data_IF_143754810199
#
_entry.id   IF_143754810199
#
_cell.length_a   1.000
_cell.length_b   1.000
_cell.length_c   1.000
_cell.angle_alpha   90.00
_cell.angle_beta   90.00
_cell.angle_gamma   90.00
#
_symmetry.space_group_name_H-M   'P 1'
#
loop_
_entity.id
_entity.type
_entity.pdbx_description
1 polymer ?
#
# COMPACT_ATOMS: atom_id res chain seq x y z
N UNK A 1 16.09 -21.65 -40.33
CA UNK A 1 16.72 -20.02 -39.04
C UNK A 1 15.68 -19.20 -39.15
N UNK A 2 15.49 -18.35 -40.41
CA UNK A 2 14.54 -17.33 -39.72
C UNK A 2 13.36 -18.25 -39.37
N UNK A 3 12.18 -18.59 -39.54
CA UNK A 3 10.92 -18.98 -39.13
C UNK A 3 10.67 -19.83 -37.42
N UNK A 4 12.05 -20.43 -37.20
CA UNK A 4 12.09 -20.92 -35.91
C UNK A 4 12.57 -19.54 -35.57
N UNK A 5 13.20 -18.76 -35.38
CA UNK A 5 13.32 -17.36 -34.60
C UNK A 5 12.21 -16.41 -34.45
N UNK A 6 11.16 -16.70 -35.40
CA UNK A 6 10.37 -15.79 -35.92
C UNK A 6 9.06 -17.03 -34.72
N UNK A 7 8.93 -18.19 -34.59
CA UNK A 7 8.33 -18.77 -33.94
C UNK A 7 8.91 -19.01 -32.02
N UNK A 8 9.86 -18.66 -32.00
CA UNK A 8 10.29 -18.62 -30.58
C UNK A 8 9.89 -17.18 -30.15
N UNK A 9 10.18 -16.17 -30.96
CA UNK A 9 9.98 -14.98 -30.82
C UNK A 9 8.51 -14.62 -30.32
N UNK A 10 7.51 -15.49 -31.16
CA UNK A 10 6.14 -15.27 -30.57
C UNK A 10 5.68 -16.17 -29.67
N UNK A 11 6.47 -17.35 -29.18
CA UNK A 11 6.20 -17.92 -28.34
C UNK A 11 6.61 -17.23 -27.10
N UNK A 12 7.46 -16.50 -26.96
CA UNK A 12 8.12 -15.60 -25.61
C UNK A 12 7.06 -14.79 -25.58
N UNK A 13 6.40 -14.00 -26.34
CA UNK A 13 5.23 -13.11 -26.06
C UNK A 13 4.25 -13.85 -25.77
N UNK A 14 3.60 -14.55 -26.14
CA UNK A 14 2.36 -15.38 -25.49
C UNK A 14 2.52 -16.12 -23.97
N UNK A 15 3.61 -16.44 -23.54
CA UNK A 15 3.63 -16.61 -22.74
C UNK A 15 3.63 -16.15 -21.13
N UNK A 16 3.62 -14.07 -21.37
CA UNK A 16 4.01 -13.49 -20.52
C UNK A 16 2.72 -12.25 -20.36
N UNK A 17 1.39 -13.33 -20.85
CA UNK A 17 -0.10 -12.93 -21.10
C UNK A 17 -0.81 -13.53 -19.80
N UNK A 18 -0.33 -14.74 -19.34
CA UNK A 18 -1.11 -15.64 -18.67
C UNK A 18 -1.12 -15.26 -17.69
N UNK A 19 -0.62 -14.80 -16.80
CA UNK A 19 -0.19 -14.50 -15.18
C UNK A 19 -0.96 -13.53 -14.93
N UNK A 20 -2.06 -12.87 -15.53
CA UNK A 20 -2.64 -11.91 -14.23
C UNK A 20 -3.70 -11.85 -13.46
N UNK A 21 -2.94 -12.28 -12.31
CA UNK A 21 -3.41 -12.18 -11.03
C UNK A 21 -4.43 -10.99 -10.77
N UNK A 22 -5.91 -11.62 -11.00
CA UNK A 22 -7.30 -10.43 -11.07
C UNK A 22 -7.44 -9.77 -9.49
N UNK A 23 -6.82 -9.98 -8.56
CA UNK A 23 -6.65 -9.86 -7.00
C UNK A 23 -6.68 -8.45 -7.06
N UNK A 24 -7.74 -7.53 -6.24
CA UNK A 24 -7.56 -6.11 -5.96
C UNK A 24 -6.96 -5.77 -5.22
N UNK A 25 -6.56 -7.16 -4.38
CA UNK A 25 -5.12 -6.77 -3.74
C UNK A 25 -3.99 -7.44 -4.31
N UNK A 26 -2.89 -6.70 -3.99
CA UNK A 26 -1.65 -6.73 -3.85
C UNK A 26 -0.95 -7.86 -3.23
N UNK A 27 -0.81 -8.97 -3.76
CA UNK A 27 -0.06 -9.78 -2.28
C UNK A 27 1.42 -9.60 -2.25
N UNK A 28 1.98 -9.10 -3.45
CA UNK A 28 3.53 -9.14 -3.67
C UNK A 28 3.69 -8.38 -2.57
N UNK A 29 3.25 -7.35 -2.03
CA UNK A 29 3.74 -6.30 -1.33
C UNK A 29 3.09 -6.78 0.41
N UNK A 30 3.80 -7.07 1.06
CA UNK A 30 3.73 -7.65 2.65
C UNK A 30 2.95 -6.50 3.45
N UNK A 31 1.99 -6.45 4.40
CA UNK A 31 1.55 -5.83 5.44
C UNK A 31 2.57 -5.61 6.53
N UNK A 32 2.30 -4.22 6.67
CA UNK A 32 3.21 -3.53 7.86
C UNK A 32 2.69 -2.95 8.77
N UNK A 33 2.94 -3.08 9.85
CA UNK A 33 2.01 -2.25 11.29
C UNK A 33 3.06 -1.15 11.74
N UNK A 34 2.55 -0.45 11.09
CA UNK A 34 2.79 1.30 11.25
C UNK A 34 3.15 1.73 12.89
N UNK A 35 2.50 1.68 13.34
CA UNK A 35 2.07 1.61 15.16
C UNK A 35 1.08 1.10 15.82
N UNK A 36 1.51 1.40 16.97
CA UNK A 36 0.74 0.72 18.14
C UNK A 36 0.15 1.42 19.71
N UNK A 37 0.15 1.16 20.50
CA UNK A 37 -0.28 1.58 21.66
C UNK A 37 -1.23 2.53 21.44
N UNK A 38 -2.34 2.71 21.04
CA UNK A 38 -3.75 3.30 20.62
C UNK A 38 -5.05 2.65 21.51
N UNK A 39 -5.63 3.57 22.39
CA UNK A 39 -6.72 3.39 23.03
C UNK A 39 -8.43 2.92 22.21
N UNK A 40 -7.81 3.64 21.15
CA UNK A 40 -8.89 3.15 20.13
C UNK A 40 -8.20 4.41 18.95
N UNK A 41 -7.60 3.63 17.79
CA UNK A 41 -6.95 4.11 16.52
C UNK A 41 -8.50 3.81 15.44
N UNK A 42 -9.57 4.53 15.04
CA UNK A 42 -10.62 4.40 14.31
C UNK A 42 -10.67 5.53 13.19
N UNK A 43 -11.56 6.15 12.36
CA UNK A 43 -12.00 6.88 11.54
C UNK A 43 -10.63 7.07 10.31
N UNK A 44 -9.41 6.74 9.64
CA UNK A 44 -8.26 7.19 9.37
C UNK A 44 -8.91 7.76 8.10
N UNK A 45 -8.03 8.84 7.82
CA UNK A 45 -8.77 9.52 6.36
C UNK A 45 -6.78 9.94 5.45
N UNK A 46 -6.91 10.12 4.43
CA UNK A 46 -5.60 10.18 3.58
C UNK A 46 -6.29 11.60 3.43
N UNK A 47 -5.30 12.88 3.09
CA UNK A 47 -5.13 14.54 2.73
C UNK A 47 -5.20 14.89 1.51
N UNK A 48 -4.96 13.90 0.64
CA UNK A 48 -4.74 13.85 -0.47
C UNK A 48 -3.01 14.34 -1.22
N UNK A 49 -2.60 14.69 0.21
CA UNK A 49 -1.25 15.70 0.46
C UNK A 49 -0.32 14.35 0.74
N UNK A 50 -0.57 12.81 0.61
CA UNK A 50 0.45 11.78 1.37
C UNK A 50 0.72 11.44 2.98
N UNK A 51 -0.15 12.40 3.27
CA UNK A 51 -0.31 12.19 5.06
C UNK A 51 -1.67 11.83 5.05
N UNK A 52 -1.66 10.24 6.21
CA UNK A 52 -2.55 9.76 6.50
C UNK A 52 -2.77 9.90 7.95
N UNK A 53 -4.33 10.42 8.39
CA UNK A 53 -4.56 11.22 9.67
C UNK A 53 -5.62 10.11 10.29
N UNK A 54 -5.57 9.95 11.30
CA UNK A 54 -6.33 8.65 12.01
C UNK A 54 -6.54 9.36 14.44
N UNK A 55 -7.56 9.31 14.44
CA UNK A 55 -7.80 9.58 15.48
C UNK A 55 -7.71 8.29 16.33
N UNK A 56 -7.08 8.51 17.42
CA UNK A 56 -6.87 7.58 18.96
C UNK A 56 -8.47 8.14 19.57
N UNK A 57 -9.63 7.59 19.29
CA UNK A 57 -11.17 8.13 19.71
C UNK A 57 -11.37 7.72 21.51
N UNK A 58 -10.58 6.98 22.22
CA UNK A 58 -10.47 6.78 23.46
C UNK A 58 -9.30 7.85 24.06
N UNK A 59 -8.14 7.85 23.40
CA UNK A 59 -6.66 8.45 23.77
C UNK A 59 -6.85 9.87 23.71
N UNK A 60 -8.13 10.53 23.33
CA UNK A 60 -8.37 11.75 22.95
C UNK A 60 -7.12 12.87 22.25
N UNK A 61 -7.11 11.77 21.05
CA UNK A 61 -5.99 12.33 20.14
C UNK A 61 -6.04 12.23 18.78
N UNK A 62 -5.94 13.56 17.60
CA UNK A 62 -5.48 13.02 16.40
C UNK A 62 -4.14 12.93 16.23
N UNK A 63 -3.84 11.95 15.41
CA UNK A 63 -2.36 11.19 14.93
C UNK A 63 -2.43 11.30 13.32
N UNK A 64 -0.89 11.74 12.90
CA UNK A 64 -0.71 11.83 11.47
C UNK A 64 0.37 11.45 11.36
N UNK A 65 0.15 10.38 10.53
CA UNK A 65 1.74 9.05 9.81
C UNK A 65 1.82 10.06 8.43
N UNK A 66 3.32 10.10 8.05
CA UNK A 66 3.51 10.30 6.90
C UNK A 66 4.59 9.21 6.07
N UNK A 67 3.81 8.38 5.48
CA UNK A 67 4.53 7.65 4.42
C UNK A 67 6.27 7.66 3.66
N UNK A 68 6.53 8.99 3.68
CA UNK A 68 7.53 9.69 3.28
C UNK A 68 8.80 9.82 4.42
N UNK A 69 8.59 9.52 5.37
CA UNK A 69 9.20 9.30 6.74
C UNK A 69 9.27 8.34 7.29
N UNK A 70 7.95 7.68 7.31
CA UNK A 70 8.13 6.47 8.46
C UNK A 70 7.55 6.94 9.85
N UNK A 71 7.07 8.37 10.23
CA UNK A 71 6.90 8.45 11.54
C UNK A 71 5.22 8.51 11.55
N UNK A 72 4.96 8.56 12.99
CA UNK A 72 3.93 9.11 13.31
C UNK A 72 3.67 10.20 14.46
N UNK A 73 3.22 11.22 14.31
CA UNK A 73 3.50 12.34 15.49
C UNK A 73 1.87 12.67 15.96
N UNK A 74 1.49 13.33 17.08
CA UNK A 74 0.51 13.92 17.59
C UNK A 74 0.03 15.02 16.28
N UNK A 75 -1.08 15.25 16.29
CA UNK A 75 -1.24 16.56 14.92
C UNK A 75 -2.03 17.59 15.59
N UNK A 76 -3.15 16.53 16.61
CA UNK A 76 -3.99 17.58 17.34
C UNK A 76 -3.87 16.82 18.61
N UNK A 77 -3.89 17.46 19.87
CA UNK A 77 -4.37 17.32 21.33
C UNK A 77 -5.34 18.09 21.58
N UNK A 78 -6.05 18.07 22.34
CA UNK A 78 -7.07 18.78 23.29
C UNK A 78 -6.68 19.32 24.64
#
# INVERSE_FOLDING_TARGET
MKPLVLFLFTFSLLWNHALADDSIVDTTSPLETIATDFDLADGPAWDGGSNLYFPDVKGEKLYRFSPRTGKVSVFLDD
#
